data_IF_176210828819
#
_entry.id   IF_176210828819
#
_cell.length_a   1.000
_cell.length_b   1.000
_cell.length_c   1.000
_cell.angle_alpha   90.00
_cell.angle_beta   90.00
_cell.angle_gamma   90.00
#
_symmetry.space_group_name_H-M   'P 1'
#
loop_
_entity.id
_entity.type
_entity.pdbx_description
1 polymer ?
#
# COMPACT_ATOMS: atom_id res chain seq x y z
N UNK A 1 -5.81 -21.68 15.10
CA UNK A 1 -6.87 -20.76 14.79
C UNK A 1 -6.51 -19.37 14.73
N UNK A 2 -6.35 -18.53 13.57
CA UNK A 2 -5.89 -17.69 14.35
C UNK A 2 -6.56 -15.79 14.46
N UNK A 3 -6.67 -15.28 15.09
CA UNK A 3 -7.00 -13.82 15.55
C UNK A 3 -6.53 -12.63 15.16
N UNK A 4 -6.85 -12.39 13.78
CA UNK A 4 -6.15 -11.57 12.77
C UNK A 4 -6.67 -10.12 12.99
N UNK A 5 -6.24 -8.62 13.43
CA UNK A 5 -6.50 -7.76 13.54
C UNK A 5 -6.70 -6.95 12.28
N UNK A 6 -7.51 -6.48 11.24
CA UNK A 6 -7.39 -5.45 10.39
C UNK A 6 -7.63 -4.03 10.58
N UNK A 7 -6.33 -3.14 10.56
CA UNK A 7 -6.92 -1.82 10.92
C UNK A 7 -7.16 -1.30 9.58
N UNK A 8 -7.75 -0.18 9.57
CA UNK A 8 -7.76 0.74 7.90
C UNK A 8 -9.05 -0.45 7.43
N UNK A 9 -9.41 -0.88 7.94
CA UNK A 9 -10.43 -1.97 6.87
C UNK A 9 -11.31 -1.27 6.06
N UNK A 10 -11.80 -0.39 6.04
CA UNK A 10 -12.64 0.50 4.91
C UNK A 10 -11.82 0.84 3.80
N UNK A 11 -10.48 0.71 3.82
CA UNK A 11 -9.24 1.43 2.74
C UNK A 11 -9.46 0.49 1.50
N UNK A 12 -8.75 0.79 0.38
CA UNK A 12 -8.39 -0.20 -0.35
C UNK A 12 -7.88 -1.26 0.41
N UNK A 13 -7.02 -1.52 1.09
CA UNK A 13 -6.58 -3.12 0.94
C UNK A 13 -6.89 -3.73 2.25
N UNK A 14 -7.56 -2.91 2.94
CA UNK A 14 -8.13 -3.40 4.19
C UNK A 14 -9.74 -4.04 3.90
N UNK A 15 -10.47 -3.61 2.64
CA UNK A 15 -11.43 -4.04 1.95
C UNK A 15 -11.28 -5.57 1.64
N UNK A 16 -10.05 -5.40 0.36
CA UNK A 16 -10.04 -6.36 -0.04
C UNK A 16 -9.69 -7.50 1.07
N UNK A 17 -8.75 -7.41 1.90
CA UNK A 17 -8.28 -8.07 3.24
C UNK A 17 -9.53 -8.89 3.77
N UNK A 18 -10.55 -7.72 4.16
CA UNK A 18 -11.79 -7.92 4.83
C UNK A 18 -12.64 -9.36 4.09
N UNK A 19 -12.25 -8.87 2.48
CA UNK A 19 -13.49 -9.78 1.30
C UNK A 19 -12.83 -11.53 1.31
N UNK A 20 -11.15 -11.41 1.24
CA UNK A 20 -10.40 -12.92 1.53
C UNK A 20 -11.02 -13.32 3.01
N UNK A 21 -10.98 -12.98 4.19
CA UNK A 21 -11.22 -13.57 5.63
C UNK A 21 -12.58 -13.69 5.59
N UNK A 22 -13.55 -13.74 4.61
CA UNK A 22 -14.71 -14.17 4.85
C UNK A 22 -14.53 -15.74 4.42
N UNK A 23 -13.91 -16.18 3.50
CA UNK A 23 -13.53 -17.38 3.29
C UNK A 23 -12.44 -18.33 4.08
N UNK A 24 -11.60 -17.58 4.77
CA UNK A 24 -10.69 -18.28 5.79
C UNK A 24 -11.15 -18.81 6.92
N UNK A 25 -10.48 -20.01 7.67
CA UNK A 25 -10.81 -20.62 8.95
C UNK A 25 -10.39 -20.23 9.84
N UNK A 26 -9.80 -18.85 9.88
CA UNK A 26 -9.08 -18.00 10.90
C UNK A 26 -10.35 -16.87 10.61
N UNK A 27 -9.99 -16.19 12.42
CA UNK A 27 -10.79 -15.05 13.14
C UNK A 27 -10.80 -14.19 12.12
N UNK A 28 -11.09 -13.14 10.95
CA UNK A 28 -10.63 -11.71 11.05
C UNK A 28 -11.72 -10.78 11.69
N UNK A 29 -10.83 -10.12 12.44
CA UNK A 29 -11.63 -8.35 13.17
C UNK A 29 -11.16 -7.61 12.45
N UNK A 30 -12.38 -6.92 11.95
CA UNK A 30 -11.99 -5.72 11.15
C UNK A 30 -12.31 -4.57 11.72
N UNK A 31 -11.35 -3.52 11.38
CA UNK A 31 -11.57 -2.41 12.27
C UNK A 31 -11.36 -1.01 11.47
N UNK A 32 -11.99 -0.04 11.74
CA UNK A 32 -11.61 1.57 11.31
C UNK A 32 -11.30 2.28 12.58
N UNK A 33 -11.18 3.85 12.29
CA UNK A 33 -11.37 5.10 13.18
C UNK A 33 -12.45 4.81 14.15
N UNK A 34 -13.23 3.99 14.06
CA UNK A 34 -14.49 4.15 14.78
C UNK A 34 -14.90 3.28 15.14
N UNK A 35 -14.64 2.12 15.19
CA UNK A 35 -14.24 0.91 16.65
C UNK A 35 -12.23 1.08 17.13
N UNK A 36 -11.44 1.24 16.23
CA UNK A 36 -9.93 1.37 17.12
C UNK A 36 -9.51 2.56 16.63
N UNK A 37 -9.24 3.56 16.75
CA UNK A 37 -8.46 4.69 17.18
C UNK A 37 -6.94 4.08 17.13
N UNK A 38 -6.08 3.96 16.16
CA UNK A 38 -4.77 3.42 16.40
C UNK A 38 -3.94 4.38 17.14
N UNK A 39 -4.55 6.15 16.96
CA UNK A 39 -3.91 6.56 18.01
C UNK A 39 -3.86 6.50 19.38
N UNK A 40 -4.41 5.82 19.77
CA UNK A 40 -4.96 5.80 21.62
C UNK A 40 -4.21 4.08 21.74
N UNK A 41 -3.06 4.52 22.38
CA UNK A 41 -1.74 3.44 22.57
C UNK A 41 -2.56 2.01 23.31
N UNK A 42 -3.63 3.11 24.97
CA UNK A 42 -4.23 1.94 25.69
C UNK A 42 -5.44 1.22 24.89
N UNK A 43 -6.37 1.75 23.75
CA UNK A 43 -7.37 1.61 23.33
C UNK A 43 -6.67 0.16 22.43
N UNK A 44 -5.33 0.18 22.00
CA UNK A 44 -4.81 -0.73 20.94
C UNK A 44 -4.42 -1.75 21.56
N UNK A 45 -3.75 -1.77 22.97
CA UNK A 45 -3.21 -2.63 23.78
C UNK A 45 -4.15 -3.30 24.73
N UNK A 46 -5.36 -2.72 24.89
CA UNK A 46 -6.43 -3.88 25.39
C UNK A 46 -7.25 -4.37 24.18
N UNK A 47 -7.42 -4.10 23.13
CA UNK A 47 -8.03 -4.64 22.15
C UNK A 47 -7.16 -5.71 21.58
N UNK A 48 -5.56 -5.88 21.23
CA UNK A 48 -5.02 -6.83 21.27
C UNK A 48 -4.88 -7.90 22.27
N UNK A 49 -5.02 -7.55 23.59
CA UNK A 49 -5.02 -8.55 24.66
C UNK A 49 -6.67 -9.46 24.55
N UNK A 50 -7.55 -8.58 25.21
CA UNK A 50 -8.61 -8.68 25.11
C UNK A 50 -9.61 -9.55 24.29
N UNK A 51 -8.93 -9.43 22.65
CA UNK A 51 -9.06 -10.52 21.82
C UNK A 51 -8.16 -11.49 21.10
N UNK A 52 -7.02 -11.73 21.69
CA UNK A 52 -6.01 -12.62 21.96
C UNK A 52 -5.35 -12.65 20.04
N UNK A 53 -5.29 -11.22 20.08
CA UNK A 53 -4.85 -11.50 18.40
C UNK A 53 -3.71 -11.92 18.45
N UNK A 54 -3.11 -12.48 17.42
CA UNK A 54 -1.98 -13.35 16.68
C UNK A 54 -1.44 -12.19 15.78
N UNK A 55 -1.95 -11.58 14.87
CA UNK A 55 -1.66 -11.13 13.73
C UNK A 55 -2.25 -9.69 13.72
N UNK A 56 -1.70 -8.63 13.61
CA UNK A 56 -2.03 -7.42 12.98
C UNK A 56 -1.96 -6.69 11.72
N UNK A 57 -2.73 -6.92 10.93
CA UNK A 57 -2.47 -6.25 9.79
C UNK A 57 -2.98 -4.75 9.17
N UNK A 58 -1.97 -3.43 9.94
CA UNK A 58 -2.05 -2.58 9.35
C UNK A 58 -2.03 -1.82 7.87
N UNK A 59 -3.67 -2.08 7.98
CA UNK A 59 -3.64 -1.13 6.06
C UNK A 59 -4.35 0.48 6.69
N UNK A 60 -4.32 1.00 7.79
CA UNK A 60 -4.46 2.44 8.29
C UNK A 60 -3.04 3.18 8.16
N UNK A 61 -3.21 4.39 7.10
CA UNK A 61 -2.14 5.36 6.66
C UNK A 61 -2.94 6.62 6.86
N UNK A 62 -2.13 7.72 6.52
CA UNK A 62 -2.26 9.10 6.11
C UNK A 62 -1.80 8.84 4.80
N UNK A 63 -2.58 8.83 3.73
CA UNK A 63 -2.31 8.27 2.71
C UNK A 63 -2.23 9.91 1.40
N UNK A 64 -2.93 10.76 1.73
CA UNK A 64 -2.87 12.45 0.65
C UNK A 64 -1.47 12.57 0.58
N UNK A 65 -0.37 12.24 -0.31
CA UNK A 65 0.49 12.55 -0.35
C UNK A 65 0.68 14.37 -0.23
N UNK A 66 -0.49 15.02 -1.33
CA UNK A 66 -0.24 16.83 -1.05
C UNK A 66 -0.39 17.17 0.18
N UNK A 67 -1.28 16.81 0.53
CA UNK A 67 -1.95 17.14 2.36
C UNK A 67 -0.56 16.90 3.64
N UNK A 68 -0.63 16.26 3.08
CA UNK A 68 1.18 15.68 4.23
C UNK A 68 2.00 16.60 4.12
N UNK A 69 2.31 17.34 2.97
CA UNK A 69 2.94 18.39 2.73
C UNK A 69 2.56 19.55 4.03
N UNK A 70 1.36 20.28 3.95
CA UNK A 70 0.76 21.41 4.31
C UNK A 70 0.64 21.07 5.96
N UNK A 71 0.36 19.21 6.15
CA UNK A 71 -0.34 18.96 7.79
C UNK A 71 0.97 17.59 8.07
N UNK A 72 2.26 17.70 8.28
CA UNK A 72 2.86 16.63 8.34
C UNK A 72 2.61 16.77 9.79
N UNK A 73 2.23 16.95 10.83
CA UNK A 73 2.37 16.28 11.97
C UNK A 73 1.02 15.60 12.31
N UNK A 74 -0.21 15.65 11.25
CA UNK A 74 -1.47 14.40 11.47
C UNK A 74 -0.60 13.43 10.53
N UNK A 75 0.17 13.56 9.09
CA UNK A 75 1.01 12.46 8.58
C UNK A 75 1.76 11.67 9.71
N UNK A 76 2.72 12.46 10.61
CA UNK A 76 3.53 11.84 11.65
C UNK A 76 2.57 11.12 12.94
N UNK A 77 1.33 11.48 13.31
CA UNK A 77 0.99 11.31 14.27
C UNK A 77 0.09 9.70 13.84
N UNK A 78 -0.22 9.54 12.14
CA UNK A 78 -0.95 8.26 11.81
C UNK A 78 0.12 7.34 10.88
N UNK A 79 1.42 7.58 10.55
CA UNK A 79 2.29 7.00 9.81
C UNK A 79 3.16 6.52 10.77
N UNK A 80 3.76 7.47 11.86
CA UNK A 80 5.03 7.25 12.77
C UNK A 80 3.94 6.49 14.29
N UNK A 81 3.55 7.69 15.23
CA UNK A 81 3.16 7.71 16.11
C UNK A 81 2.35 6.21 16.50
N UNK A 82 0.84 6.11 15.78
CA UNK A 82 -0.10 5.20 15.58
C UNK A 82 0.27 3.73 15.48
N UNK A 83 1.71 3.80 14.37
CA UNK A 83 2.30 2.33 13.65
C UNK A 83 2.94 2.25 15.19
N UNK A 84 3.98 3.27 15.87
CA UNK A 84 4.29 2.40 17.14
C UNK A 84 3.77 2.28 18.22
N UNK A 85 2.73 2.42 18.53
CA UNK A 85 1.21 1.94 19.56
C UNK A 85 1.08 0.40 19.25
N UNK A 86 1.24 0.44 17.64
CA UNK A 86 0.85 -1.48 17.54
C UNK A 86 1.81 -2.30 17.27
N UNK A 87 3.10 -1.65 17.13
CA UNK A 87 3.96 -2.72 17.42
C UNK A 87 4.50 -2.22 18.73
N UNK A 88 3.92 -1.40 19.80
CA UNK A 88 4.27 -1.73 21.18
C UNK A 88 3.53 -2.75 21.63
N UNK A 89 2.21 -3.17 20.82
CA UNK A 89 1.00 -3.79 21.89
C UNK A 89 1.43 -5.51 20.84
N UNK A 90 1.91 -5.10 19.86
CA UNK A 90 2.59 -6.57 19.38
C UNK A 90 3.25 -7.29 19.85
N UNK A 91 4.72 -6.13 20.33
CA UNK A 91 5.41 -6.77 21.10
C UNK A 91 4.90 -7.22 22.69
N UNK A 92 4.38 -6.46 22.99
CA UNK A 92 3.64 -6.79 24.63
C UNK A 92 2.59 -8.29 24.78
N UNK A 93 2.04 -8.43 23.34
CA UNK A 93 0.87 -9.90 23.26
C UNK A 93 1.97 -10.94 22.76
N UNK A 94 3.03 -10.62 22.04
CA UNK A 94 3.69 -12.00 21.29
C UNK A 94 2.96 -11.88 19.33
N UNK A 95 1.92 -10.77 19.61
CA UNK A 95 1.42 -10.61 18.37
C UNK A 95 2.59 -10.20 17.10
N UNK A 96 2.22 -11.08 15.68
CA UNK A 96 2.88 -10.45 14.44
C UNK A 96 2.59 -9.52 13.94
N UNK A 97 3.41 -8.19 13.63
CA UNK A 97 3.01 -6.89 13.11
C UNK A 97 2.77 -7.29 11.60
N UNK A 98 2.24 -7.17 10.68
CA UNK A 98 2.13 -6.77 9.08
C UNK A 98 1.81 -5.37 8.78
N UNK A 99 3.09 -4.66 8.40
CA UNK A 99 2.78 -3.12 7.96
C UNK A 99 3.20 -2.51 6.79
N UNK A 100 1.91 -2.03 6.01
CA UNK A 100 2.25 -1.73 5.07
C UNK A 100 2.96 -0.11 4.40
N UNK A 101 3.91 0.20 3.93
CA UNK A 101 4.79 0.97 3.64
C UNK A 101 5.02 1.60 1.96
N UNK A 102 5.72 2.24 1.98
CA UNK A 102 5.59 3.18 0.56
C UNK A 102 6.93 2.70 -0.02
N UNK A 103 6.93 3.06 -1.75
CA UNK A 103 8.01 3.04 -2.56
C UNK A 103 8.53 4.65 -2.22
N UNK A 104 7.77 5.76 -1.48
CA UNK A 104 8.13 7.01 -1.12
C UNK A 104 9.32 6.87 0.00
N UNK A 105 9.52 6.20 0.43
CA UNK A 105 10.78 5.93 1.50
C UNK A 105 11.93 6.23 0.21
N UNK A 106 12.14 6.12 -1.04
CA UNK A 106 13.36 6.45 -2.06
C UNK A 106 13.35 7.36 -2.36
N UNK A 107 14.08 7.94 -2.61
CA UNK A 107 14.36 9.21 -3.37
C UNK A 107 14.36 9.52 -5.34
N UNK A 108 14.13 8.24 -6.08
CA UNK A 108 13.66 8.33 -7.30
C UNK A 108 14.80 8.70 -8.46
N UNK A 109 15.92 8.53 -7.56
CA UNK A 109 17.06 8.93 -8.20
C UNK A 109 17.46 7.52 -8.91
N UNK A 110 17.32 6.31 -8.58
CA UNK A 110 17.92 5.10 -9.25
C UNK A 110 17.36 4.78 -10.71
N UNK A 111 18.32 4.13 -11.21
CA UNK A 111 17.96 3.73 -12.71
C UNK A 111 17.92 2.03 -12.66
N UNK A 112 18.02 1.30 -11.89
CA UNK A 112 17.42 -0.33 -11.83
C UNK A 112 16.01 -0.21 -10.11
N UNK A 113 15.74 -1.03 -10.04
CA UNK A 113 14.79 -1.59 -9.26
C UNK A 113 15.20 -1.57 -7.92
N UNK A 114 14.65 -0.83 -7.22
CA UNK A 114 15.21 -0.65 -6.11
C UNK A 114 14.88 -2.09 -4.60
N UNK A 115 16.04 -1.87 -3.94
CA UNK A 115 15.96 -3.52 -2.74
C UNK A 115 15.67 -2.58 -1.66
N UNK A 116 15.30 -4.29 -1.06
CA UNK A 116 14.83 -3.65 0.50
C UNK A 116 15.94 -3.59 1.34
N UNK A 117 17.66 -3.78 1.03
CA UNK A 117 18.66 -2.82 1.69
C UNK A 117 18.73 -1.78 1.25
N UNK A 118 18.26 -1.08 -0.38
CA UNK A 118 18.48 0.07 -0.32
C UNK A 118 18.63 0.84 0.75
N UNK A 119 19.23 2.25 1.11
CA UNK A 119 19.47 2.73 2.15
C UNK A 119 17.63 3.98 1.44
N UNK A 120 17.27 3.97 2.40
CA UNK A 120 15.86 4.85 2.35
C UNK A 120 16.17 6.40 2.50
N UNK A 121 15.59 7.15 1.47
CA UNK A 121 16.05 8.78 1.51
C UNK A 121 14.73 9.25 0.99
N UNK A 122 13.80 9.57 1.63
CA UNK A 122 12.83 10.51 1.40
C UNK A 122 12.59 11.53 1.07
N UNK A 123 11.72 12.03 -0.45
CA UNK A 123 12.05 13.58 -0.54
C UNK A 123 11.07 14.64 0.29
N UNK A 124 9.91 13.72 0.44
CA UNK A 124 8.43 14.38 1.06
C UNK A 124 8.04 14.27 2.55
N UNK A 125 7.21 14.75 2.93
CA UNK A 125 6.72 14.77 4.43
C UNK A 125 5.66 13.13 4.42
N UNK A 126 5.14 12.32 3.44
CA UNK A 126 4.83 11.52 2.84
C UNK A 126 5.33 10.45 3.49
N UNK A 127 6.44 10.27 2.37
CA UNK A 127 7.61 9.52 2.81
C UNK A 127 8.65 9.71 4.04
N UNK A 128 9.10 10.46 4.31
CA UNK A 128 9.85 11.16 5.80
C UNK A 128 8.72 10.49 7.18
N UNK A 129 7.03 10.28 7.08
CA UNK A 129 6.02 10.06 8.36
C UNK A 129 6.36 8.88 8.52
N UNK A 130 6.26 7.91 6.76
CA UNK A 130 5.96 6.37 6.50
C UNK A 130 7.07 5.49 7.28
N UNK A 131 8.73 6.29 6.72
CA UNK A 131 9.99 5.85 6.96
C UNK A 131 10.17 5.61 8.31
N UNK A 132 9.45 6.56 9.04
CA UNK A 132 9.71 6.74 10.55
C UNK A 132 8.78 5.85 10.93
N UNK A 133 7.00 5.42 10.51
CA UNK A 133 6.67 4.68 10.90
C UNK A 133 7.59 2.91 10.92
N UNK A 134 8.01 3.03 9.84
CA UNK A 134 9.01 1.51 9.49
C UNK A 134 10.12 1.18 10.69
N UNK A 135 10.41 2.09 11.18
CA UNK A 135 11.65 2.57 12.03
C UNK A 135 11.58 2.42 13.39
N UNK A 136 10.14 2.42 13.84
CA UNK A 136 9.40 2.80 15.17
C UNK A 136 9.01 1.26 15.00
N UNK A 137 8.62 0.32 14.25
CA UNK A 137 8.29 -1.16 14.17
C UNK A 137 9.95 -1.73 14.03
N UNK A 138 10.61 -1.38 13.43
CA UNK A 138 11.99 -2.21 13.69
C UNK A 138 12.52 -1.91 15.02
N UNK A 139 12.41 -0.98 15.88
CA UNK A 139 13.11 -0.90 17.33
C UNK A 139 12.04 -1.27 18.26
N UNK A 140 10.66 -1.57 17.92
CA UNK A 140 10.27 -2.14 18.68
C UNK A 140 10.68 -4.01 19.69
N UNK A 141 10.91 -4.00 18.65
CA UNK A 141 11.59 -5.63 19.04
C UNK A 141 10.20 -6.39 19.01
N UNK A 142 9.05 -6.06 18.14
CA UNK A 142 8.20 -7.43 18.15
C UNK A 142 8.47 -7.64 16.66
N UNK A 143 7.66 -9.04 16.52
CA UNK A 143 7.91 -10.18 15.14
C UNK A 143 7.66 -9.20 14.08
N UNK A 144 7.61 -8.77 13.16
CA UNK A 144 7.65 -8.01 12.20
C UNK A 144 7.46 -8.26 10.27
N UNK A 145 6.53 -8.15 9.50
CA UNK A 145 7.17 -7.93 8.25
C UNK A 145 6.44 -6.65 7.74
N UNK A 146 7.30 -5.85 6.91
CA UNK A 146 6.98 -4.18 6.37
C UNK A 146 6.98 -4.90 5.01
N UNK A 147 5.80 -4.40 4.45
CA UNK A 147 5.55 -4.54 3.08
C UNK A 147 5.19 -3.02 2.66
N UNK A 148 6.87 -2.56 1.51
CA UNK A 148 6.34 -1.18 0.32
C UNK A 148 6.10 -1.83 -0.80
N UNK A 149 4.99 -0.84 -0.94
CA UNK A 149 3.94 -1.00 -2.07
C UNK A 149 4.18 0.27 -2.78
N UNK A 150 3.70 0.24 -4.01
CA UNK A 150 3.66 1.47 -4.98
C UNK A 150 2.45 2.00 -5.49
N UNK A 151 2.08 2.95 -5.99
CA UNK A 151 0.57 3.06 -7.02
C UNK A 151 -0.62 2.45 -6.58
N UNK A 152 -0.74 1.93 -5.58
CA UNK A 152 -1.60 1.16 -5.27
C UNK A 152 -3.39 1.82 -5.88
N UNK A 153 -4.19 0.93 -6.45
CA UNK A 153 -5.29 1.13 -6.86
C UNK A 153 -6.26 -0.24 -6.51
N UNK A 154 -7.65 0.18 -6.52
CA UNK A 154 -8.28 -1.29 -6.82
C UNK A 154 -9.74 -0.32 -6.77
N UNK A 155 -11.19 -1.71 -6.53
CA UNK A 155 -12.20 -1.15 -6.47
C UNK A 155 -12.91 0.00 -5.72
N UNK A 156 -12.38 0.04 -4.57
CA UNK A 156 -12.72 0.77 -3.30
C UNK A 156 -12.24 1.78 -3.27
N UNK A 157 -12.62 2.40 -2.58
CA UNK A 157 -11.96 3.96 -2.47
C UNK A 157 -11.95 5.08 -3.77
N UNK A 158 -10.78 5.63 -3.49
CA UNK A 158 -10.31 6.74 -4.48
C UNK A 158 -9.38 6.76 -4.95
N UNK A 159 -9.05 6.24 -5.80
CA UNK A 159 -7.53 6.29 -6.51
C UNK A 159 -7.46 6.79 -8.50
N UNK A 160 -6.57 6.40 -9.09
CA UNK A 160 -5.62 7.20 -9.87
C UNK A 160 -6.66 6.19 -11.02
N UNK A 161 -6.98 4.92 -11.15
CA UNK A 161 -7.60 3.79 -11.99
C UNK A 161 -9.15 4.52 -11.67
N UNK A 162 -10.16 4.88 -11.13
CA UNK A 162 -11.05 5.27 -11.01
C UNK A 162 -10.95 7.03 -11.40
N UNK A 163 -10.01 7.84 -10.90
CA UNK A 163 -9.96 8.54 -11.29
C UNK A 163 -9.96 9.12 -13.17
N UNK A 164 -9.49 8.12 -13.27
CA UNK A 164 -8.49 7.98 -15.39
C UNK A 164 -9.98 7.41 -15.69
N UNK A 165 -10.79 6.71 -15.42
CA UNK A 165 -12.04 5.49 -15.76
C UNK A 165 -12.79 7.36 -16.27
N UNK A 166 -13.14 8.28 -14.78
CA UNK A 166 -14.23 9.36 -14.98
C UNK A 166 -13.54 10.33 -15.98
N UNK A 167 -12.36 10.86 -15.87
CA UNK A 167 -12.03 11.88 -16.38
C UNK A 167 -11.35 11.65 -18.00
N UNK A 168 -11.83 10.49 -18.87
CA UNK A 168 -11.51 10.29 -20.09
C UNK A 168 -12.66 9.64 -20.69
N UNK A 169 -13.60 9.24 -19.91
CA UNK A 169 -15.37 9.53 -20.18
C UNK A 169 -16.01 10.97 -20.91
N UNK A 170 -15.22 11.67 -19.54
CA UNK A 170 -15.78 13.34 -19.72
C UNK A 170 -15.38 14.81 -20.43
N UNK A 171 -14.24 14.11 -20.67
CA UNK A 171 -12.96 15.20 -21.31
C UNK A 171 -12.43 14.59 -22.92
N UNK A 172 -12.52 15.33 -23.84
CA UNK A 172 -12.01 15.18 -25.13
C UNK A 172 -10.31 14.95 -24.99
N UNK A 173 -9.98 15.72 -24.45
CA UNK A 173 -8.26 15.94 -23.82
C UNK A 173 -7.83 15.76 -22.39
N UNK A 174 -6.89 14.34 -22.01
CA UNK A 174 -5.79 14.91 -20.92
C UNK A 174 -4.48 14.99 -20.87
N UNK A 175 -3.81 15.69 -20.21
CA UNK A 175 -2.68 15.55 -20.07
C UNK A 175 -2.18 14.69 -18.66
N UNK A 176 -1.33 14.02 -18.59
CA UNK A 176 -0.98 12.79 -17.64
C UNK A 176 0.73 12.90 -18.06
N UNK A 177 1.31 12.80 -16.59
CA UNK A 177 2.81 12.80 -16.27
C UNK A 177 3.68 11.47 -17.27
N UNK A 178 4.44 11.42 -17.87
CA UNK A 178 5.07 10.77 -18.35
C UNK A 178 6.75 9.84 -17.90
N UNK A 179 7.59 11.01 -17.23
CA UNK A 179 8.61 10.93 -16.47
C UNK A 179 8.60 11.10 -15.21
N UNK A 180 7.59 10.24 -15.06
CA UNK A 180 7.92 9.47 -13.57
C UNK A 180 7.04 8.09 -13.59
N UNK A 181 8.01 7.21 -13.40
CA UNK A 181 8.04 5.77 -13.65
C UNK A 181 8.05 4.74 -12.44
N UNK A 182 7.24 3.94 -12.43
CA UNK A 182 6.67 3.37 -11.21
C UNK A 182 6.31 1.67 -11.84
N UNK A 183 5.52 1.29 -10.89
CA UNK A 183 4.49 -0.11 -10.83
C UNK A 183 3.18 -0.25 -10.29
N UNK A 184 2.44 0.08 -11.35
CA UNK A 184 0.75 0.17 -10.31
C UNK A 184 0.60 -1.47 -9.64
N UNK A 185 0.00 -1.43 -8.62
CA UNK A 185 -0.20 -2.64 -8.01
C UNK A 185 -1.49 -2.88 -7.14
N UNK A 186 -2.77 -3.60 -7.40
CA UNK A 186 -4.02 -4.18 -7.66
C UNK A 186 -3.48 -3.95 -5.77
N UNK A 187 -4.70 -3.88 -5.40
CA UNK A 187 -4.76 -4.31 -3.66
C UNK A 187 -5.14 -5.66 -3.65
N UNK A 188 -6.49 -5.86 -4.32
CA UNK A 188 -6.39 -7.66 -4.71
C UNK A 188 -5.04 -8.79 -4.27
N UNK A 189 -4.33 -8.09 -5.04
CA UNK A 189 -3.04 -8.91 -5.22
C UNK A 189 -2.28 -8.86 -4.01
N UNK A 190 -2.04 -7.87 -3.12
CA UNK A 190 -1.27 -7.57 -2.41
C UNK A 190 -2.14 -8.08 -1.20
N UNK A 191 -3.63 -7.66 -1.10
CA UNK A 191 -3.83 -8.45 -0.34
C UNK A 191 -4.24 -10.47 0.05
N UNK A 192 -4.17 -11.24 -1.72
CA UNK A 192 -4.19 -12.11 -1.64
C UNK A 192 -2.41 -12.98 -1.31
N UNK A 193 -1.34 -12.11 -1.54
CA UNK A 193 -0.30 -12.15 -0.67
C UNK A 193 0.08 -12.13 0.82
N UNK A 194 -0.78 -11.10 0.90
CA UNK A 194 -0.62 -10.89 2.51
C UNK A 194 -1.46 -12.51 2.81
N UNK A 195 -2.63 -12.79 2.66
CA UNK A 195 -3.63 -13.62 3.06
C UNK A 195 -2.85 -14.92 3.02
N UNK A 196 -2.20 -15.35 1.85
CA UNK A 196 -1.43 -16.35 1.39
C UNK A 196 -0.21 -16.82 2.79
N UNK A 197 0.41 -15.61 2.60
CA UNK A 197 1.24 -15.66 4.05
C UNK A 197 1.08 -15.55 5.61
N UNK A 198 -0.28 -15.33 5.56
CA UNK A 198 -0.89 -15.65 7.01
C UNK A 198 -1.41 -16.95 6.79
N UNK A 199 -2.03 -17.16 6.14
CA UNK A 199 -2.89 -18.79 5.89
C UNK A 199 -1.98 -20.35 6.20
N UNK A 200 -0.78 -19.45 5.47
CA UNK A 200 0.38 -20.33 5.52
C UNK A 200 1.61 -20.84 6.50
N UNK A 201 1.11 -19.44 7.57
CA UNK A 201 1.80 -19.35 8.83
C UNK A 201 3.20 -18.98 8.91
N UNK A 202 3.77 -18.57 6.53
CA UNK A 202 4.90 -18.79 6.71
C UNK A 202 5.84 -17.49 6.94
N UNK A 203 5.31 -16.59 8.35
CA UNK A 203 6.03 -15.40 8.35
C UNK A 203 6.87 -15.38 9.55
N UNK A 204 6.65 -17.16 10.06
CA UNK A 204 7.24 -17.28 11.41
C UNK A 204 8.98 -17.47 11.07
N UNK A 205 9.67 -16.58 11.34
CA UNK A 205 11.16 -16.80 11.12
C UNK A 205 11.36 -16.41 9.74
N UNK A 206 10.31 -15.70 8.98
CA UNK A 206 10.84 -14.43 7.97
C UNK A 206 10.33 -13.19 7.93
N UNK A 207 10.87 -12.95 8.99
CA UNK A 207 10.52 -11.53 9.86
C UNK A 207 11.10 -10.51 9.03
N UNK A 208 11.37 -9.15 8.65
CA UNK A 208 11.64 -8.43 7.57
C UNK A 208 11.14 -7.28 6.84
N UNK A 209 11.22 -6.44 6.25
CA UNK A 209 11.01 -5.87 4.96
C UNK A 209 10.82 -6.60 3.40
N UNK A 210 9.75 -6.13 3.04
CA UNK A 210 9.54 -6.93 1.65
C UNK A 210 8.99 -6.16 0.73
N UNK A 211 9.59 -6.00 -0.04
CA UNK A 211 8.92 -5.09 -1.93
C UNK A 211 7.58 -5.68 -2.29
N UNK A 212 6.96 -5.16 -2.42
CA UNK A 212 5.02 -6.02 -3.25
C UNK A 212 4.56 -4.75 -4.19
N UNK A 213 4.99 -4.71 -5.38
CA UNK A 213 4.47 -3.92 -6.34
C UNK A 213 3.87 -5.59 -7.57
N UNK A 214 2.69 -5.11 -8.25
CA UNK A 214 2.65 -6.14 -9.53
C UNK A 214 3.62 -6.02 -10.66
N UNK A 215 3.78 -6.70 -11.61
CA UNK A 215 5.12 -7.52 -12.21
C UNK A 215 4.77 -6.27 -13.20
N UNK A 216 6.05 -5.73 -13.67
CA UNK A 216 6.07 -4.96 -15.03
C UNK A 216 6.39 -3.21 -14.75
N UNK A 217 6.77 -2.64 -15.46
CA UNK A 217 7.15 -1.05 -15.29
C UNK A 217 6.37 -0.52 -16.17
N UNK A 218 5.89 0.98 -15.76
CA UNK A 218 5.26 1.90 -16.71
C UNK A 218 4.92 3.32 -16.03
N UNK A 219 4.48 4.75 -16.87
CA UNK A 219 4.94 6.01 -16.64
C UNK A 219 2.87 6.08 -16.17
N UNK A 220 2.68 6.99 -15.77
CA UNK A 220 1.46 7.49 -15.04
C UNK A 220 0.59 7.59 -16.55
N UNK A 221 1.19 7.58 -17.52
CA UNK A 221 0.80 8.34 -18.62
C UNK A 221 0.49 7.34 -19.79
N UNK A 222 1.19 5.77 -19.74
CA UNK A 222 1.21 4.23 -20.03
C UNK A 222 0.14 3.86 -19.09
N UNK A 223 -0.38 4.19 -18.05
CA UNK A 223 -1.18 3.33 -17.05
C UNK A 223 -2.27 4.21 -17.56
N UNK A 224 -2.50 5.46 -17.74
CA UNK A 224 -3.86 5.90 -18.09
C UNK A 224 -4.70 5.65 -19.72
N UNK A 225 -3.24 5.81 -20.59
CA UNK A 225 -3.42 5.16 -21.98
C UNK A 225 -3.80 3.47 -21.82
N UNK A 226 -3.67 2.70 -21.13
CA UNK A 226 -4.10 1.28 -20.79
C UNK A 226 -5.77 1.44 -20.47
N UNK A 227 -6.15 2.14 -19.25
CA UNK A 227 -7.25 2.25 -18.55
C UNK A 227 -8.27 2.54 -19.71
N UNK A 228 -7.44 3.50 -20.50
CA UNK A 228 -8.72 4.25 -21.20
C UNK A 228 -9.52 3.09 -22.77
N UNK A 229 -8.00 2.41 -22.75
CA UNK A 229 -8.08 1.42 -24.07
C UNK A 229 -9.05 0.34 -23.49
N UNK A 230 -8.75 -0.11 -22.51
CA UNK A 230 -9.40 -0.80 -21.40
C UNK A 230 -10.96 -0.85 -21.30
N UNK A 231 -11.19 0.57 -21.29
CA UNK A 231 -12.73 0.81 -20.95
C UNK A 231 -13.36 1.49 -22.25
N UNK A 232 -12.72 1.27 -23.33
CA UNK A 232 -13.76 1.70 -24.56
C UNK A 232 -13.45 3.04 -25.24
N UNK A 233 -12.88 4.30 -23.87
CA UNK A 233 -13.21 5.22 -24.23
C UNK A 233 -12.37 6.51 -24.97
N UNK A 234 -12.26 5.67 -26.43
CA UNK A 234 -11.55 6.68 -27.45
C UNK A 234 -11.13 7.68 -27.81
N UNK A 235 -12.81 8.33 -27.53
CA UNK A 235 -12.54 9.45 -27.94
C UNK A 235 -11.65 10.57 -27.14
N UNK A 236 -11.47 10.50 -25.71
CA UNK A 236 -10.32 10.64 -24.95
C UNK A 236 -8.87 11.06 -25.53
N UNK A 237 -8.20 12.16 -25.85
CA UNK A 237 -7.00 12.27 -26.53
C UNK A 237 -6.15 12.49 -25.01
N UNK A 238 -5.04 11.21 -24.55
CA UNK A 238 -4.29 11.51 -23.56
C UNK A 238 -2.83 12.07 -24.24
N UNK A 239 -2.43 12.95 -23.37
CA UNK A 239 -1.38 13.59 -23.65
C UNK A 239 -0.18 13.81 -23.00
N UNK A 240 0.60 13.27 -23.12
CA UNK A 240 2.14 12.81 -21.99
C UNK A 240 2.57 14.73 -21.77
N UNK A 241 2.67 14.71 -20.70
CA UNK A 241 3.58 16.04 -20.24
C UNK A 241 4.46 15.70 -19.41
N UNK A 242 5.49 16.72 -19.10
CA UNK A 242 6.40 16.03 -18.13
C UNK A 242 6.03 16.68 -16.96
N UNK A 243 6.71 16.21 -15.53
CA UNK A 243 6.71 16.64 -14.38
C UNK A 243 6.38 17.87 -14.01
N UNK A 244 7.41 19.13 -14.15
CA UNK A 244 7.46 20.07 -14.74
C UNK A 244 6.40 21.06 -15.49
N UNK A 245 5.50 20.34 -16.08
CA UNK A 245 4.27 21.06 -17.06
C UNK A 245 2.97 20.87 -15.90
N UNK A 246 3.35 19.81 -14.60
CA UNK A 246 2.05 19.30 -13.83
C UNK A 246 2.80 19.78 -12.19
N UNK A 247 2.51 21.12 -12.19
CA UNK A 247 2.95 21.22 -10.55
C UNK A 247 2.30 20.73 -9.68
N UNK A 248 2.97 20.17 -8.55
CA UNK A 248 2.66 19.15 -7.58
C UNK A 248 2.92 20.17 -6.06
N UNK A 249 2.49 20.06 -5.39
CA UNK A 249 3.10 20.81 -3.39
C UNK A 249 4.25 19.51 -3.26
N UNK A 250 3.69 18.22 -3.55
CA UNK A 250 4.47 17.07 -2.84
C UNK A 250 5.37 16.61 -4.14
N UNK A 251 6.72 16.71 -3.71
CA UNK A 251 8.12 15.99 -5.14
C UNK A 251 8.02 14.36 -5.15
N UNK A 252 6.97 14.30 -6.13
CA UNK A 252 7.34 12.55 -6.80
C UNK A 252 8.68 12.11 -7.10
N UNK A 253 8.93 10.58 -6.80
CA UNK A 253 10.22 10.24 -7.51
C UNK A 253 10.03 10.10 -8.85
N UNK A 254 11.07 10.54 -9.66
CA UNK A 254 11.04 10.27 -10.65
C UNK A 254 11.10 8.87 -11.29
N UNK A 255 11.67 7.73 -10.12
CA UNK A 255 11.68 6.06 -10.32
C UNK A 255 11.32 5.72 -9.33
N UNK A 256 10.99 4.57 -9.08
CA UNK A 256 9.55 3.85 -8.15
C UNK A 256 9.89 2.72 -8.22
N UNK A 257 10.49 2.21 -9.30
CA UNK A 257 10.41 0.50 -9.43
C UNK A 257 11.05 -0.36 -7.83
N UNK A 258 10.57 -1.47 -7.69
CA UNK A 258 10.90 -2.23 -6.68
C UNK A 258 11.05 -3.22 -7.41
N UNK A 259 12.49 -4.21 -6.71
CA UNK A 259 12.57 -4.71 -6.59
C UNK A 259 11.93 -6.24 -5.99
N UNK A 260 10.92 -7.37 -6.18
CA UNK A 260 10.17 -8.22 -6.40
C UNK A 260 10.93 -9.64 -5.36
N UNK A 261 12.19 -9.43 -6.03
CA UNK A 261 12.54 -11.20 -6.03
C UNK A 261 12.71 -11.81 -4.40
N UNK A 262 13.49 -10.50 -3.89
CA UNK A 262 13.10 -11.64 -1.55
C UNK A 262 11.51 -12.19 -1.78
N UNK A 263 10.31 -11.32 -1.99
CA UNK A 263 8.96 -11.95 -1.40
C UNK A 263 9.02 -12.79 -2.31
N UNK A 264 9.41 -13.00 -3.73
CA UNK A 264 8.95 -14.26 -4.74
C UNK A 264 9.79 -15.39 -3.64
N UNK A 265 11.05 -15.34 -3.90
CA UNK A 265 11.96 -16.43 -3.07
C UNK A 265 11.13 -16.80 -1.94
N UNK A 266 11.22 -15.91 -0.80
CA UNK A 266 10.85 -16.29 0.59
C UNK A 266 9.52 -16.65 0.68
N UNK A 267 8.62 -16.52 0.26
CA UNK A 267 7.36 -16.82 0.18
C UNK A 267 6.58 -17.77 -1.18
N UNK A 268 7.37 -18.18 -2.16
CA UNK A 268 7.28 -18.78 -2.99
C UNK A 268 5.67 -18.76 -3.94
N UNK A 269 5.84 -17.44 -4.14
CA UNK A 269 4.76 -16.62 -5.52
C UNK A 269 4.56 -16.43 -6.11
N UNK A 270 3.75 -16.35 -7.44
CA UNK A 270 3.93 -15.43 -8.52
C UNK A 270 3.04 -14.07 -8.20
N UNK A 271 3.56 -13.09 -9.25
CA UNK A 271 2.58 -11.92 -8.95
C UNK A 271 2.45 -12.06 -9.96
N UNK A 272 1.04 -11.18 -10.65
CA UNK A 272 0.67 -10.92 -11.71
C UNK A 272 1.18 -9.49 -12.48
N UNK A 273 1.41 -9.74 -13.63
CA UNK A 273 1.50 -8.11 -14.34
C UNK A 273 0.52 -7.04 -14.13
N UNK A 274 1.00 -6.05 -14.10
CA UNK A 274 -0.37 -5.05 -13.84
C UNK A 274 -1.19 -4.09 -14.95
N UNK A 275 -1.02 -5.04 -16.53
CA UNK A 275 -2.01 -4.74 -17.08
C UNK A 275 -3.21 -6.06 -17.14
N UNK A 276 -2.80 -7.36 -16.43
CA UNK A 276 -3.19 -8.25 -16.23
C UNK A 276 -4.48 -7.65 -14.70
N UNK A 277 -3.76 -7.43 -13.68
CA UNK A 277 -4.36 -7.09 -12.59
C UNK A 277 -5.23 -5.74 -13.14
N UNK A 278 -4.88 -4.86 -13.31
CA UNK A 278 -5.93 -4.01 -13.84
C UNK A 278 -6.98 -4.68 -14.64
N UNK A 279 -6.79 -5.38 -15.74
CA UNK A 279 -8.14 -5.47 -16.34
C UNK A 279 -8.96 -6.32 -15.78
N UNK A 280 -8.35 -7.05 -14.60
CA UNK A 280 -9.58 -7.88 -13.40
C UNK A 280 -9.84 -6.42 -12.55
N UNK A 281 -9.42 -5.83 -11.78
CA UNK A 281 -9.58 -4.52 -11.50
C UNK A 281 -11.06 -4.24 -12.26
N UNK A 282 -11.26 -3.42 -13.43
CA UNK A 282 -12.24 -3.29 -14.30
C UNK A 282 -13.65 -4.47 -14.37
N UNK A 283 -13.21 -5.28 -14.14
CA UNK A 283 -14.33 -6.38 -14.14
C UNK A 283 -14.97 -6.23 -12.98
N UNK A 284 -14.08 -5.89 -11.87
CA UNK A 284 -14.89 -6.08 -10.37
C UNK A 284 -15.49 -4.94 -10.37
N UNK A 285 -15.55 -3.39 -10.74
CA UNK A 285 -16.08 -2.50 -10.69
C UNK A 285 -17.18 -2.41 -11.96
N UNK A 286 -16.87 -3.25 -12.68
CA UNK A 286 -18.35 -3.60 -13.57
C UNK A 286 -19.47 -4.71 -13.10
N UNK A 287 -19.02 -5.09 -11.81
CA UNK A 287 -20.12 -6.32 -11.19
C UNK A 287 -20.90 -5.38 -10.22
#
# INVERSE_FOLDING_TARGET
MLNILITGANGQLGSALRRLGCVSPHNYICTDVAELDITDASAVLRTVEERRIDVIVNCAAYTDVERAEEDEPRADLLNHKAVGNLAAAAKATGATLFHVSTDYVFDGTAHTPYREDTAPSPLGAYGRTKLAGERAVMASGCRYLIFRTAWLYSEYGHNFLKTMLRLTSERDTLQVVFDQIGTPTYAGDLALAIFSIIESERYAGNEGVYHFTDEGVCSWYDFATEIAAAAGHDSCRIIPCHTSEFPTKAQRPAYSVLDKTKIKETFQMDIPHWREAMIYCLKQLAE
#
